data_IF_710486782175
#
_entry.id   IF_710486782175
#
_cell.length_a   1.000
_cell.length_b   1.000
_cell.length_c   1.000
_cell.angle_alpha   90.00
_cell.angle_beta   90.00
_cell.angle_gamma   90.00
#
_symmetry.space_group_name_H-M   'P 1'
#
loop_
_entity.id
_entity.type
_entity.pdbx_description
1 polymer ?
#
# COMPACT_ATOMS: atom_id res chain seq x y z
N UNK A 1 13.81 18.53 -14.82
CA UNK A 1 13.39 17.64 -14.84
C UNK A 1 12.65 17.97 -13.34
N UNK A 2 10.99 17.38 -13.09
CA UNK A 2 10.66 17.68 -12.29
C UNK A 2 10.49 16.34 -11.26
N UNK A 3 10.82 16.77 -9.90
CA UNK A 3 10.63 15.67 -9.05
C UNK A 3 8.93 16.58 -8.35
N UNK A 4 8.02 15.29 -8.79
CA UNK A 4 7.07 15.06 -7.67
C UNK A 4 7.33 14.38 -6.98
N UNK A 5 7.28 14.88 -5.65
CA UNK A 5 7.25 14.24 -4.21
C UNK A 5 5.94 13.79 -3.68
N UNK A 6 5.22 13.00 -3.26
CA UNK A 6 4.18 12.38 -2.77
C UNK A 6 4.12 13.23 -1.03
N UNK A 7 3.37 13.94 -0.12
CA UNK A 7 3.68 14.25 0.33
C UNK A 7 2.41 14.09 1.84
N UNK A 8 1.79 12.81 1.44
CA UNK A 8 1.56 11.61 2.13
C UNK A 8 1.38 10.50 1.34
N UNK A 9 2.32 9.30 2.20
CA UNK A 9 2.30 7.79 2.01
C UNK A 9 1.78 7.50 3.07
N UNK A 10 0.79 6.29 2.54
CA UNK A 10 0.14 5.35 3.42
C UNK A 10 0.90 3.85 3.24
N UNK A 11 1.38 3.54 4.73
CA UNK A 11 1.73 2.06 5.20
C UNK A 11 0.54 1.35 5.08
N UNK A 12 1.19 0.01 5.01
CA UNK A 12 0.07 -0.99 5.75
C UNK A 12 1.85 -2.06 6.48
N UNK A 13 1.46 -2.98 7.47
CA UNK A 13 2.16 -3.74 7.63
C UNK A 13 2.24 -5.30 6.84
N UNK A 14 3.18 -6.03 6.79
CA UNK A 14 2.55 -6.94 6.22
C UNK A 14 2.31 -8.48 6.50
N UNK A 15 1.99 -8.19 7.74
CA UNK A 15 0.87 -9.10 8.56
C UNK A 15 -0.89 -8.42 8.64
N UNK A 16 -0.67 -7.52 7.88
CA UNK A 16 -1.92 -7.06 8.12
C UNK A 16 -3.28 -7.78 6.80
N UNK A 17 -4.40 -8.50 7.21
CA UNK A 17 -5.00 -9.66 6.48
C UNK A 17 -5.09 -9.12 4.91
N UNK A 18 -5.49 -9.45 3.68
CA UNK A 18 -6.33 -8.70 2.88
C UNK A 18 -7.43 -8.27 2.82
N UNK A 19 -8.14 -8.90 3.83
CA UNK A 19 -9.32 -8.28 3.79
C UNK A 19 -9.58 -6.44 4.47
N UNK A 20 -8.53 -6.31 5.19
CA UNK A 20 -8.00 -5.36 5.86
C UNK A 20 -7.49 -4.18 5.01
N UNK A 21 -6.48 -4.72 3.76
CA UNK A 21 -5.83 -4.30 3.21
C UNK A 21 -6.79 -3.32 1.91
N UNK A 22 -8.39 -4.20 1.96
CA UNK A 22 -8.73 -3.52 0.52
C UNK A 22 -9.72 -2.96 0.86
N UNK A 23 -10.46 -2.58 2.61
CA UNK A 23 -11.11 -1.70 2.86
C UNK A 23 -10.15 -0.21 3.14
N UNK A 24 -9.30 -0.91 3.42
CA UNK A 24 -7.90 0.66 3.48
C UNK A 24 -7.75 1.28 1.83
N UNK A 25 -8.32 0.25 0.72
CA UNK A 25 -8.12 0.89 -0.62
C UNK A 25 -9.01 1.50 -0.81
N UNK A 26 -9.98 1.11 -0.71
CA UNK A 26 -11.93 1.68 -0.62
C UNK A 26 -12.20 3.07 0.15
N UNK A 27 -11.34 3.09 1.39
CA UNK A 27 -11.40 4.47 1.88
C UNK A 27 -10.85 5.39 1.35
N UNK A 28 -9.63 5.52 0.74
CA UNK A 28 -9.06 6.53 -0.14
C UNK A 28 -8.84 6.47 -1.72
N UNK A 29 -8.58 7.33 -1.84
CA UNK A 29 -8.03 7.36 -3.76
C UNK A 29 -6.77 7.34 -4.10
N UNK A 30 -6.08 6.17 -2.63
CA UNK A 30 -4.99 6.66 -3.49
C UNK A 30 -4.60 4.95 -3.82
N UNK A 31 -3.72 4.38 -5.04
CA UNK A 31 -3.59 3.52 -5.57
C UNK A 31 -2.82 2.64 -5.32
N UNK A 32 -1.71 2.93 -4.62
CA UNK A 32 -0.50 2.26 -3.94
C UNK A 32 0.00 2.69 -2.88
N UNK A 33 0.17 1.52 -2.04
CA UNK A 33 0.39 1.62 -0.76
C UNK A 33 2.14 0.72 -0.39
N UNK A 34 2.40 1.98 0.31
CA UNK A 34 3.73 0.84 1.23
C UNK A 34 3.94 -0.20 2.35
N UNK A 35 4.93 -1.02 2.08
CA UNK A 35 4.23 -1.96 2.76
C UNK A 35 5.78 -2.01 3.81
N UNK A 36 5.77 -1.42 5.32
CA UNK A 36 6.30 -1.02 6.50
C UNK A 36 6.40 -2.09 7.33
N UNK A 37 7.79 -3.31 7.65
CA UNK A 37 7.76 -3.63 8.75
C UNK A 37 9.66 -3.13 9.23
N UNK A 38 8.82 -3.52 10.58
CA UNK A 38 10.39 -2.86 11.87
C UNK A 38 10.81 -1.46 10.94
N UNK A 39 10.36 -0.80 10.59
CA UNK A 39 10.97 1.07 10.54
C UNK A 39 11.30 0.49 8.75
N UNK A 40 11.40 -0.60 8.00
CA UNK A 40 12.01 -0.77 6.98
C UNK A 40 11.21 -0.51 5.66
N UNK A 41 11.20 -0.11 4.93
CA UNK A 41 10.62 -0.29 3.55
C UNK A 41 10.73 -1.74 2.79
N UNK A 42 9.63 -2.69 3.02
CA UNK A 42 9.70 -3.97 1.95
C UNK A 42 9.40 -3.88 0.70
N UNK A 43 8.31 -2.75 0.42
CA UNK A 43 7.38 -3.34 -0.73
C UNK A 43 6.89 -2.19 -0.83
N UNK A 44 5.87 -2.56 -2.27
CA UNK A 44 4.55 -1.56 -2.55
C UNK A 44 3.69 -2.57 -2.87
N UNK A 45 2.66 -2.54 -2.61
CA UNK A 45 1.19 -2.92 -2.96
C UNK A 45 0.09 -1.77 -3.75
N UNK A 46 -0.43 -2.58 -5.07
CA UNK A 46 -1.31 -1.84 -5.62
C UNK A 46 -2.58 -2.17 -5.34
N UNK A 47 -3.57 -1.29 -5.32
CA UNK A 47 -4.32 -2.08 -5.09
C UNK A 47 -5.10 -2.74 -6.25
N UNK A 48 -4.68 -2.63 -7.46
CA UNK A 48 -4.67 -4.02 -8.21
C UNK A 48 -4.37 -5.71 -7.74
N UNK A 49 -3.29 -5.58 -7.24
CA UNK A 49 -2.83 -6.63 -6.48
C UNK A 49 -3.57 -6.99 -5.38
N UNK A 50 -4.10 -6.40 -4.58
CA UNK A 50 -4.92 -6.45 -3.53
C UNK A 50 -6.29 -6.73 -3.88
N UNK A 51 -6.51 -6.17 -4.94
CA UNK A 51 -8.06 -6.64 -5.60
C UNK A 51 -8.30 -8.27 -5.74
N UNK A 52 -6.88 -8.33 -7.00
CA UNK A 52 -6.70 -10.22 -7.31
C UNK A 52 -6.36 -11.25 -6.42
N UNK A 53 -6.18 -10.45 -5.07
CA UNK A 53 -5.74 -11.82 -3.60
C UNK A 53 -4.19 -12.20 -4.65
N UNK A 54 -3.51 -11.34 -5.20
CA UNK A 54 -1.83 -11.68 -5.59
C UNK A 54 -1.24 -11.19 -4.23
N UNK A 55 -0.49 -11.70 -4.08
CA UNK A 55 0.74 -11.46 -2.88
C UNK A 55 2.04 -10.56 -3.74
N UNK A 56 2.64 -9.05 -3.59
CA UNK A 56 3.34 -8.31 -4.14
C UNK A 56 4.47 -9.24 -3.85
#
# INVERSE_FOLDING_TARGET
MQHIIATRILSTGPSEGQELVKERFDATDILHRVLVEEDTLDGVVSERNALRGRSP
#
